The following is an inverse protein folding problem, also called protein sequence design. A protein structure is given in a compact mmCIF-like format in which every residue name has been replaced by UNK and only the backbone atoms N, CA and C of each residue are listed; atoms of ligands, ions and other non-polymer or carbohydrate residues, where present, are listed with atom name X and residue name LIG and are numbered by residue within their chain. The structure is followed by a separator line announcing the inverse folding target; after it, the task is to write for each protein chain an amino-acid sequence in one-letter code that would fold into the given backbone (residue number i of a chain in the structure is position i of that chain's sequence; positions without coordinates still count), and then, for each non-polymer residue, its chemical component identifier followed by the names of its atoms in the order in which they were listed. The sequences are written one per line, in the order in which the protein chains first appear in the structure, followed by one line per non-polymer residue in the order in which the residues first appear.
data_IF_591228838390
#
_entry.id   IF_591228838390
#
_cell.length_a   1.000
_cell.length_b   1.000
_cell.length_c   1.000
_cell.angle_alpha   90.00
_cell.angle_beta   90.00
_cell.angle_gamma   90.00
#
_symmetry.space_group_name_H-M   'P 1'
#
loop_
_entity.id
_entity.type
_entity.pdbx_description
1 polymer ?
#
# COMPACT_ATOMS: atom_id res chain seq x y z
N UNK A 1 -23.61 -9.01 -11.35
CA UNK A 1 -21.96 -10.00 -11.15
C UNK A 1 -20.87 -8.98 -9.83
N UNK A 2 -21.22 -10.34 -8.97
CA UNK A 2 -20.50 -9.49 -7.76
C UNK A 2 -19.39 -9.45 -8.13
N UNK A 3 -18.34 -8.36 -8.56
CA UNK A 3 -16.73 -8.55 -8.11
C UNK A 3 -16.52 -8.69 -6.93
N UNK A 4 -15.54 -10.13 -6.34
CA UNK A 4 -14.92 -9.89 -5.59
C UNK A 4 -14.13 -9.04 -5.06
N UNK A 5 -13.97 -8.55 -4.30
CA UNK A 5 -12.77 -8.03 -3.91
C UNK A 5 -12.13 -8.79 -3.77
N UNK A 6 -11.22 -9.20 -4.32
CA UNK A 6 -10.11 -10.20 -3.87
C UNK A 6 -8.92 -9.22 -3.50
N UNK A 7 -8.91 -9.50 -1.93
CA UNK A 7 -7.95 -8.94 -1.24
C UNK A 7 -6.31 -9.36 -1.55
N UNK A 8 -6.37 -8.48 -2.60
CA UNK A 8 -4.58 -9.29 -3.36
C UNK A 8 -3.43 -8.88 -2.37
N UNK A 9 -3.78 -8.48 -1.25
CA UNK A 9 -2.30 -8.58 -0.53
C UNK A 9 -2.67 -9.68 0.37
N UNK A 10 -3.26 -10.60 0.47
CA UNK A 10 -3.26 -11.74 1.37
C UNK A 10 -2.53 -13.17 0.91
N UNK A 11 -2.61 -13.55 -0.37
CA UNK A 11 -2.32 -14.43 -1.05
C UNK A 11 -0.87 -14.11 -1.88
N UNK A 12 -0.35 -12.85 -1.53
CA UNK A 12 0.73 -11.88 -2.46
C UNK A 12 -0.12 -11.53 -3.71
N UNK A 13 1.06 -10.77 -4.52
CA UNK A 13 1.04 -10.33 -5.68
C UNK A 13 0.95 -10.57 -6.80
N UNK A 14 0.82 -10.67 -8.29
CA UNK A 14 1.16 -10.84 -9.26
C UNK A 14 2.48 -10.12 -9.75
N UNK A 15 3.72 -11.00 -10.41
CA UNK A 15 4.87 -10.79 -10.56
C UNK A 15 5.18 -9.44 -11.15
N UNK A 16 4.39 -8.78 -11.96
CA UNK A 16 4.86 -7.55 -12.72
C UNK A 16 4.48 -6.29 -11.79
N UNK A 17 3.51 -6.60 -10.27
CA UNK A 17 3.44 -5.83 -9.46
C UNK A 17 4.59 -6.13 -8.64
N UNK A 18 5.55 -6.95 -8.19
CA UNK A 18 6.77 -6.62 -7.44
C UNK A 18 7.64 -6.43 -7.97
N UNK A 19 7.79 -6.46 -9.44
CA UNK A 19 8.60 -5.80 -10.31
C UNK A 19 8.27 -4.14 -10.12
N UNK A 20 7.11 -3.37 -10.33
CA UNK A 20 6.93 -2.21 -10.43
C UNK A 20 6.88 -1.84 -9.35
N UNK A 21 6.41 -2.11 -8.12
CA UNK A 21 6.90 -1.91 -6.82
C UNK A 21 8.09 -1.75 -6.83
N UNK A 22 9.12 -2.32 -6.56
CA UNK A 22 10.30 -2.36 -6.65
C UNK A 22 11.39 -1.22 -7.31
N UNK A 23 10.73 -0.66 -8.63
CA UNK A 23 11.08 0.35 -9.43
C UNK A 23 10.80 1.69 -8.93
N UNK A 24 9.59 2.01 -8.44
CA UNK A 24 8.99 2.72 -7.69
C UNK A 24 9.95 2.86 -6.18
N UNK A 25 9.93 1.85 -5.45
CA UNK A 25 10.83 1.83 -4.08
C UNK A 25 12.06 2.74 -4.34
N UNK A 26 12.85 1.79 -5.42
CA UNK A 26 14.34 2.31 -5.90
C UNK A 26 13.98 3.97 -6.19
N UNK A 27 13.42 4.31 -6.73
CA UNK A 27 13.04 5.53 -6.89
C UNK A 27 13.01 6.63 -5.84
N UNK A 28 12.38 5.91 -5.03
CA UNK A 28 11.98 6.87 -3.48
C UNK A 28 12.65 7.00 -2.32
N UNK A 29 13.44 5.65 -2.46
CA UNK A 29 14.35 5.07 -0.80
C UNK A 29 15.02 6.19 -0.26
N UNK A 30 15.01 6.42 1.02
CA UNK A 30 16.07 7.02 1.36
C UNK A 30 17.14 6.40 1.42
N UNK A 31 18.10 7.45 0.29
CA UNK A 31 19.84 7.13 0.66
C UNK A 31 20.39 7.12 1.94
N UNK A 32 21.36 6.47 2.67
CA UNK A 32 21.65 6.32 3.95
C UNK A 32 23.11 6.96 3.68
N UNK A 33 23.82 7.81 4.74
CA UNK A 33 24.91 8.26 4.57
C UNK A 33 26.08 7.07 4.83
N UNK A 34 27.70 6.66 3.92
CA UNK A 34 28.19 5.85 4.28
C UNK A 34 28.28 4.91 5.59
N UNK A 35 28.39 5.98 6.71
CA UNK A 35 28.31 5.03 7.82
C UNK A 35 27.21 4.04 8.30
N UNK A 36 25.63 4.02 7.75
CA UNK A 36 24.87 4.02 7.95
C UNK A 36 24.09 2.85 6.84
N UNK A 37 24.91 2.79 5.49
CA UNK A 37 24.44 1.41 5.07
C UNK A 37 24.37 -0.08 5.33
N UNK A 38 22.62 -0.37 5.62
CA UNK A 38 22.97 -1.66 5.43
C UNK A 38 22.82 -2.83 4.15
N UNK A 39 22.47 -2.26 3.45
CA UNK A 39 22.15 -3.12 2.20
C UNK A 39 22.57 -2.04 0.90
N UNK A 40 23.49 -2.72 0.00
CA UNK A 40 24.06 -2.25 -1.40
C UNK A 40 22.81 -2.52 -2.20
N UNK A 41 22.94 -1.09 -2.42
CA UNK A 41 21.59 -1.32 -3.85
C UNK A 41 21.96 -0.79 -5.12
N UNK A 42 21.57 -1.77 -6.44
CA UNK A 42 22.24 -0.57 -7.77
C UNK A 42 22.08 0.22 -7.99
N UNK A 43 22.81 0.89 -8.64
CA UNK A 43 22.59 2.51 -8.95
C UNK A 43 20.90 2.56 -9.82
N UNK A 44 20.71 3.80 -9.37
CA UNK A 44 19.81 4.27 -10.50
C UNK A 44 19.78 4.63 -11.64
N UNK A 45 19.60 3.17 -12.44
CA UNK A 45 19.92 4.00 -14.39
C UNK A 45 18.51 4.75 -14.40
N UNK A 46 18.44 5.86 -15.05
CA UNK A 46 17.83 6.73 -15.59
C UNK A 46 16.40 6.53 -15.62
N UNK A 47 15.11 6.99 -14.96
CA UNK A 47 13.65 7.19 -14.98
C UNK A 47 12.96 6.02 -15.79
N UNK A 48 13.47 5.13 -14.85
CA UNK A 48 12.97 3.98 -15.24
C UNK A 48 10.96 3.78 -15.47
N UNK A 49 10.65 4.56 -16.85
CA UNK A 49 9.08 4.74 -17.05
C UNK A 49 8.91 3.00 -16.78
N UNK A 50 7.80 3.27 -15.66
CA UNK A 50 6.92 2.29 -14.88
C UNK A 50 5.76 1.72 -15.81
N UNK A 51 5.77 1.09 -16.57
CA UNK A 51 4.87 0.90 -17.72
C UNK A 51 3.54 -0.30 -16.92
N UNK A 52 2.81 0.48 -16.40
CA UNK A 52 1.16 -0.34 -15.98
C UNK A 52 0.09 -1.28 -16.93
N UNK A 53 -0.20 -2.23 -16.14
CA UNK A 53 -1.24 -2.81 -17.57
C UNK A 53 -2.67 -2.23 -17.35
N UNK A 54 -2.91 -1.46 -16.40
CA UNK A 54 -4.14 -0.57 -15.73
C UNK A 54 -3.71 0.22 -14.64
N UNK A 55 -4.88 1.11 -14.53
CA UNK A 55 -5.04 1.83 -13.22
C UNK A 55 -5.20 1.27 -11.66
N UNK A 56 -5.56 -0.07 -11.90
CA UNK A 56 -5.32 -0.96 -10.45
C UNK A 56 -4.23 -1.37 -10.42
N UNK A 57 -3.57 -2.39 -11.38
CA UNK A 57 -2.30 -2.63 -11.67
C UNK A 57 -0.91 -1.59 -10.96
N UNK A 58 -2.01 -0.69 -11.36
CA UNK A 58 -1.16 0.88 -10.82
C UNK A 58 -1.53 1.27 -9.75
N UNK A 59 -1.71 1.61 -8.95
CA UNK A 59 -2.49 1.47 -7.83
C UNK A 59 -1.98 0.65 -6.70
N UNK A 60 -1.99 -0.19 -6.90
CA UNK A 60 -1.59 -1.40 -6.07
C UNK A 60 0.22 -1.88 -6.00
N UNK A 61 0.71 -1.65 -7.48
CA UNK A 61 2.19 -1.19 -7.31
C UNK A 61 2.66 -0.09 -6.29
N UNK A 62 2.05 0.88 -6.45
CA UNK A 62 2.42 2.15 -5.60
C UNK A 62 1.73 1.90 -4.05
N UNK A 63 0.46 1.39 -4.01
CA UNK A 63 0.72 0.81 -2.56
C UNK A 63 1.52 -0.28 -2.33
N UNK A 64 2.14 -1.37 -2.32
CA UNK A 64 2.87 -1.84 -2.19
C UNK A 64 4.58 -1.53 -2.08
N UNK A 65 4.73 -0.58 -2.84
CA UNK A 65 6.15 0.08 -2.72
C UNK A 65 5.96 0.86 -1.75
N UNK A 66 4.94 2.30 -1.57
CA UNK A 66 5.08 2.79 -0.13
C UNK A 66 4.86 2.14 1.26
N UNK A 67 4.21 0.82 1.17
CA UNK A 67 4.20 -0.09 1.75
C UNK A 67 5.73 -0.62 2.85
N UNK A 68 6.58 -0.85 1.35
CA UNK A 68 7.76 -1.13 2.25
C UNK A 68 8.24 -0.44 2.34
N UNK A 69 8.57 0.90 1.24
CA UNK A 69 9.39 2.39 1.88
C UNK A 69 9.10 2.91 3.34
N UNK A 70 7.94 2.55 3.90
CA UNK A 70 7.25 2.69 5.57
C UNK A 70 8.13 1.83 6.24
N UNK A 71 8.68 0.95 5.90
CA UNK A 71 9.03 0.09 6.75
C UNK A 71 10.77 -0.48 6.38
N UNK A 72 11.25 0.51 5.46
CA UNK A 72 12.39 0.50 5.22
C UNK A 72 13.76 0.13 5.74
N UNK A 73 13.89 0.76 6.94
CA UNK A 73 14.76 0.55 7.92
C UNK A 73 14.80 -0.71 8.32
N UNK A 74 13.65 -1.09 9.13
CA UNK A 74 13.35 -2.52 9.71
C UNK A 74 13.39 -4.15 8.57
N UNK A 75 12.78 -3.57 7.41
CA UNK A 75 13.21 -4.07 6.71
C UNK A 75 15.07 -4.52 6.03
N UNK A 76 15.74 -3.44 5.97
CA UNK A 76 17.43 -3.84 6.26
C UNK A 76 18.01 -4.23 7.27
N UNK A 77 17.44 -4.12 8.44
CA UNK A 77 17.69 -4.65 9.69
C UNK A 77 17.21 -6.19 9.78
N UNK A 78 16.49 -6.18 9.18
CA UNK A 78 15.63 -7.81 9.05
C UNK A 78 16.72 -8.63 8.02
N UNK A 79 16.95 -7.76 6.82
CA UNK A 79 18.06 -8.67 6.46
C UNK A 79 19.39 -8.93 6.42
N UNK A 80 20.45 -8.00 7.27
CA UNK A 80 21.47 -8.14 7.94
C UNK A 80 21.63 -8.89 9.58
N UNK A 81 20.24 -8.90 10.06
CA UNK A 81 19.98 -9.64 11.38
C UNK A 81 20.09 -11.21 11.10
N UNK A 82 19.43 -11.59 9.70
CA UNK A 82 18.97 -13.03 9.34
C UNK A 82 19.99 -13.37 9.14
N UNK A 83 21.30 -12.79 8.84
CA UNK A 83 22.65 -13.46 8.06
C UNK A 83 22.31 -13.83 6.66
N UNK A 84 21.47 -13.60 5.89
CA UNK A 84 20.62 -13.64 4.75
C UNK A 84 21.83 -12.36 3.96
N UNK A 85 21.82 -11.39 4.08
CA UNK A 85 22.52 -10.56 3.64
C UNK A 85 23.87 -10.08 4.13
N UNK A 86 24.62 -9.71 3.68
CA UNK A 86 25.10 -9.96 1.73
C UNK A 86 24.88 -10.97 1.04
N UNK A 87 24.21 -10.95 0.00
CA UNK A 87 23.67 -12.06 -0.49
C UNK A 87 24.66 -12.16 -1.34
N UNK A 88 25.15 -13.23 -2.09
CA UNK A 88 26.42 -13.16 -3.28
C UNK A 88 25.60 -13.85 -4.34
N UNK A 89 24.56 -14.15 -4.01
CA UNK A 89 23.63 -14.88 -5.54
C UNK A 89 22.69 -13.98 -5.98
N UNK A 90 22.68 -12.69 -5.17
CA UNK A 90 21.68 -11.71 -5.58
C UNK A 90 22.09 -10.34 -6.01
N UNK A 91 22.26 -9.91 -7.17
CA UNK A 91 23.09 -8.85 -7.93
C UNK A 91 22.33 -7.43 -7.47
N UNK A 92 23.28 -6.38 -6.33
CA UNK A 92 22.64 -5.50 -6.26
C UNK A 92 21.65 -4.27 -6.60
N UNK A 93 21.56 -4.45 -7.82
CA UNK A 93 20.16 -4.57 -9.07
C UNK A 93 19.09 -4.87 -8.27
N UNK A 94 18.61 -6.22 -7.55
CA UNK A 94 17.90 -6.67 -7.55
C UNK A 94 17.55 -6.76 -5.95
N UNK A 95 18.34 -5.80 -5.01
CA UNK A 95 17.73 -5.44 -3.74
C UNK A 95 16.56 -4.77 -3.11
N UNK A 96 16.77 -4.04 -4.23
CA UNK A 96 15.29 -3.14 -4.08
C UNK A 96 13.86 -4.20 -4.44
N UNK A 97 13.67 -5.19 -4.97
CA UNK A 97 12.62 -6.39 -5.19
C UNK A 97 13.09 -6.96 -4.09
N UNK A 98 14.17 -7.95 -3.32
CA UNK A 98 14.53 -8.23 -2.38
C UNK A 98 13.42 -7.51 -1.13
N UNK A 99 13.67 -6.63 -0.76
CA UNK A 99 13.38 -5.45 0.10
C UNK A 99 11.75 -5.57 0.08
N UNK A 100 11.24 -4.94 -1.03
CA UNK A 100 9.74 -5.33 -1.49
C UNK A 100 9.06 -6.52 -1.48
N UNK A 101 9.71 -7.44 -2.11
CA UNK A 101 9.31 -8.67 -1.60
C UNK A 101 9.34 -9.39 -0.01
N UNK A 102 10.27 -9.04 0.39
CA UNK A 102 10.40 -9.18 2.29
C UNK A 102 9.14 -8.59 2.65
N UNK A 103 8.74 -7.19 2.67
CA UNK A 103 7.50 -6.78 3.10
C UNK A 103 6.40 -7.66 2.84
N UNK A 104 5.82 -8.16 1.52
CA UNK A 104 5.13 -9.04 1.89
C UNK A 104 5.24 -10.48 1.99
N UNK A 105 6.37 -10.91 1.92
CA UNK A 105 6.01 -11.96 3.12
C UNK A 105 5.94 -12.11 4.22
N UNK A 106 6.52 -11.00 4.64
CA UNK A 106 6.15 -11.03 6.41
C UNK A 106 4.82 -10.87 6.72
N UNK A 107 3.93 -9.87 5.82
CA UNK A 107 3.22 -9.44 6.24
C UNK A 107 1.90 -10.63 5.48
N UNK A 108 2.08 -11.32 5.10
CA UNK A 108 1.56 -12.97 4.73
C UNK A 108 2.15 -13.74 5.97
N UNK A 109 2.42 -13.47 7.06
CA UNK A 109 3.16 -13.91 8.32
C UNK A 109 4.48 -15.49 7.70
N UNK A 110 4.91 -15.41 6.78
CA UNK A 110 6.15 -15.77 6.03
C UNK A 110 5.34 -17.10 5.42
N UNK A 111 4.17 -16.80 5.01
CA UNK A 111 3.70 -17.80 3.59
C UNK A 111 4.48 -18.14 2.80
N UNK A 112 4.16 -18.64 1.45
CA UNK A 112 4.86 -18.67 0.28
C UNK A 112 3.72 -17.98 -0.53
N UNK A 113 3.92 -16.87 -1.30
CA UNK A 113 2.31 -16.78 -2.26
C UNK A 113 1.83 -17.42 -3.01
N UNK A 114 0.81 -17.61 -3.58
CA UNK A 114 -0.22 -17.82 -4.90
C UNK A 114 0.76 -17.21 -5.75
N UNK A 115 0.52 -18.48 -7.07
CA UNK A 115 0.92 -17.89 -8.45
C UNK A 115 -0.81 -18.08 -8.81
N UNK A 116 -1.34 -16.76 -9.57
CA UNK A 116 -2.50 -16.46 -10.11
C UNK A 116 -2.46 -17.25 -11.67
N UNK A 117 -3.68 -17.88 -12.04
CA UNK A 117 -3.46 -18.41 -13.45
C UNK A 117 -3.82 -17.10 -14.28
N UNK A 118 -2.87 -17.81 -15.39
CA UNK A 118 -2.77 -17.19 -16.54
C UNK A 118 -1.65 -15.63 -15.93
N UNK A 119 -0.92 -15.47 -15.08
CA UNK A 119 0.09 -14.52 -14.61
C UNK A 119 1.37 -15.26 -15.31
N UNK A 120 2.03 -13.89 -15.81
CA UNK A 120 3.02 -14.20 -16.38
C UNK A 120 4.73 -13.79 -15.73
N UNK A 121 5.03 -14.84 -15.79
CA UNK A 121 6.33 -15.30 -14.47
C UNK A 121 7.77 -14.40 -14.82
N UNK A 122 7.65 -14.02 -13.60
CA UNK A 122 9.48 -13.30 -14.23
C UNK A 122 10.35 -13.89 -13.37
N UNK A 123 11.53 -14.44 -14.04
CA UNK A 123 12.55 -15.13 -13.54
C UNK A 123 13.32 -14.53 -12.27
N UNK A 124 13.38 -13.24 -12.05
CA UNK A 124 13.96 -12.77 -11.24
C UNK A 124 13.00 -12.72 -9.81
N UNK A 125 11.91 -12.70 -9.75
CA UNK A 125 10.59 -12.61 -8.86
C UNK A 125 10.60 -13.81 -8.44
N UNK A 126 10.74 -15.40 -9.23
CA UNK A 126 10.82 -16.55 -8.86
C UNK A 126 12.38 -16.86 -8.02
N UNK A 127 13.41 -16.00 -8.40
CA UNK A 127 14.57 -16.08 -8.50
C UNK A 127 14.65 -15.75 -6.73
N UNK A 128 13.90 -14.67 -6.28
CA UNK A 128 14.24 -13.85 -5.25
C UNK A 128 13.47 -14.59 -3.88
N UNK A 129 11.41 -14.88 -4.51
CA UNK A 129 10.88 -15.66 -3.42
C UNK A 129 11.21 -17.05 -3.32
N UNK A 130 11.85 -17.53 -4.11
CA UNK A 130 12.45 -18.91 -3.82
C UNK A 130 13.64 -19.16 -2.60
N UNK A 131 14.55 -17.29 -3.54
CA UNK A 131 15.44 -17.46 -2.03
C UNK A 131 14.95 -16.63 -0.54
N UNK A 132 14.22 -15.89 -0.37
CA UNK A 132 13.31 -15.28 0.88
C UNK A 132 12.77 -16.45 1.25
N UNK A 133 12.13 -17.88 0.84
CA UNK A 133 10.98 -18.49 1.66
C UNK A 133 12.26 -20.02 2.06
N UNK A 134 13.38 -19.85 1.11
CA UNK A 134 14.48 -20.60 1.73
C UNK A 134 14.90 -20.73 3.45
N UNK A 135 14.91 -18.81 3.37
CA UNK A 135 14.89 -18.54 4.69
C UNK A 135 14.13 -18.23 5.72
N UNK A 136 12.88 -18.37 5.58
CA UNK A 136 11.66 -17.89 6.35
C UNK A 136 11.94 -18.09 7.91
N UNK A 137 12.28 -18.88 8.65
CA UNK A 137 12.68 -18.97 9.64
C UNK A 137 13.43 -18.45 10.23
N UNK A 138 14.72 -17.78 9.31
CA UNK A 138 15.45 -17.34 10.34
C UNK A 138 14.78 -15.70 10.06
N UNK A 139 14.69 -15.18 8.77
CA UNK A 139 13.72 -14.11 8.84
C UNK A 139 12.53 -13.65 9.73
N UNK A 140 11.65 -14.77 9.62
CA UNK A 140 10.92 -14.51 11.14
C UNK A 140 11.44 -14.55 12.65
N UNK A 141 12.18 -15.02 12.75
CA UNK A 141 12.97 -15.22 13.87
C UNK A 141 13.85 -13.47 14.01
N UNK A 142 14.59 -12.87 12.92
CA UNK A 142 15.09 -11.81 12.98
C UNK A 142 13.42 -11.07 13.00
N UNK A 143 12.97 -10.82 12.30
CA UNK A 143 11.73 -9.82 12.71
C UNK A 143 11.74 -10.24 14.38
N UNK A 144 11.15 -11.19 15.07
CA UNK A 144 10.71 -11.64 16.34
C UNK A 144 11.78 -10.68 17.14
N UNK A 145 13.16 -10.92 17.07
CA UNK A 145 14.24 -9.93 17.40
C UNK A 145 14.61 -8.43 17.28
N UNK A 146 14.24 -8.22 16.33
CA UNK A 146 14.06 -6.53 16.35
C UNK A 146 12.78 -6.15 16.93
N UNK A 147 11.66 -7.33 17.04
CA UNK A 147 10.25 -6.20 17.90
C UNK A 147 10.93 -6.33 19.37
N UNK A 148 11.95 -7.43 19.85
CA UNK A 148 12.05 -7.71 21.24
C UNK A 148 13.02 -6.63 21.18
N UNK A 149 14.00 -6.00 20.59
CA UNK A 149 15.24 -5.10 20.78
C UNK A 149 14.47 -3.66 21.12
N UNK A 150 13.70 -3.50 19.95
CA UNK A 150 13.01 -2.11 20.34
C UNK A 150 11.55 -2.06 21.25
N UNK A 151 10.88 -3.35 22.14
CA UNK A 151 10.04 -3.47 22.88
C UNK A 151 8.33 -2.77 22.17
N UNK A 152 8.83 -3.60 20.58
CA UNK A 152 7.70 -3.28 19.93
C UNK A 152 6.92 -4.46 19.81
N UNK A 153 4.97 -4.05 20.07
CA UNK A 153 4.47 -5.34 19.87
C UNK A 153 3.71 -5.15 18.53
N UNK A 154 4.15 -4.65 17.80
CA UNK A 154 3.59 -4.76 16.00
C UNK A 154 4.74 -4.04 14.80
N UNK A 155 5.07 -4.06 13.82
CA UNK A 155 5.75 -3.81 12.95
C UNK A 155 5.44 -2.36 12.86
N UNK A 156 4.10 -1.40 13.23
CA UNK A 156 3.63 -0.37 13.28
C UNK A 156 4.50 0.70 14.20
N UNK A 157 5.28 0.13 15.01
CA UNK A 157 6.04 0.70 16.46
C UNK A 157 7.33 1.34 15.39
N UNK A 158 7.79 0.42 14.55
CA UNK A 158 8.93 1.06 13.45
C UNK A 158 8.74 2.34 12.60
N UNK A 159 7.44 2.62 12.38
CA UNK A 159 7.56 3.88 12.00
C UNK A 159 7.41 5.01 12.60
N UNK A 160 8.05 6.73 11.51
CA UNK A 160 8.85 7.74 12.64
C UNK A 160 7.07 8.16 13.14
N UNK A 161 7.13 8.79 14.55
CA UNK A 161 6.09 9.26 15.24
C UNK A 161 5.55 9.77 14.40
N UNK A 162 6.30 11.07 13.59
CA UNK A 162 5.80 12.13 12.77
C UNK A 162 4.48 11.43 11.83
N UNK A 163 4.62 10.09 11.25
CA UNK A 163 4.11 9.46 10.41
C UNK A 163 2.71 8.80 11.02
N UNK A 164 3.35 8.50 12.18
CA UNK A 164 2.31 7.50 12.86
C UNK A 164 1.33 8.55 13.32
N UNK A 165 1.24 9.69 13.97
CA UNK A 165 0.40 10.81 14.45
C UNK A 165 -0.37 11.56 13.25
N UNK A 166 0.58 11.33 11.78
CA UNK A 166 -0.29 12.21 10.77
C UNK A 166 -1.41 10.54 10.35
N UNK A 167 -0.66 9.64 10.36
CA UNK A 167 -1.90 8.56 9.88
C UNK A 167 -3.26 8.24 11.22
N UNK A 168 -2.91 8.53 12.30
CA UNK A 168 -4.26 8.21 13.37
C UNK A 168 -4.83 9.98 13.17
N UNK A 169 -4.45 10.95 12.59
CA UNK A 169 -5.09 12.32 12.55
C UNK A 169 -5.60 12.02 11.34
N UNK A 170 -5.80 11.41 10.13
CA UNK A 170 -6.01 11.73 8.43
C UNK A 170 -7.16 10.34 9.56
N UNK A 171 -7.06 8.86 9.94
CA UNK A 171 -7.96 8.46 10.21
C UNK A 171 -9.11 8.85 10.82
N UNK A 172 -9.10 9.74 11.37
CA UNK A 172 -9.77 10.84 12.27
C UNK A 172 -10.85 11.51 11.72
N UNK A 173 -10.47 12.23 10.92
CA UNK A 173 -10.82 13.25 9.61
C UNK A 173 -11.84 12.57 9.09
N UNK A 174 -13.23 13.23 9.15
CA UNK A 174 -13.91 12.96 8.06
C UNK A 174 -13.48 13.12 6.38
N UNK A 175 -13.61 12.11 5.41
CA UNK A 175 -13.37 12.17 3.81
C UNK A 175 -13.97 13.06 3.46
N UNK A 176 -13.60 14.45 2.46
CA UNK A 176 -14.23 14.93 1.56
C UNK A 176 -14.04 14.49 0.16
N UNK A 177 -15.29 14.10 -0.14
CA UNK A 177 -15.55 14.41 -1.98
C UNK A 177 -16.22 15.88 -2.40
N UNK A 178 -15.26 16.02 -3.95
CA UNK A 178 -16.15 16.85 -4.48
C UNK A 178 -16.83 16.64 -5.93
N UNK A 179 -17.67 17.59 -5.67
CA UNK A 179 -18.50 17.12 -7.03
C UNK A 179 -18.51 17.58 -8.38
N UNK A 180 -18.10 16.52 -9.31
CA UNK A 180 -17.80 16.75 -10.59
C UNK A 180 -19.02 17.55 -11.16
N UNK A 181 -19.22 18.76 -11.27
CA UNK A 181 -20.76 19.53 -11.53
C UNK A 181 -20.54 19.44 -13.11
N UNK A 182 -19.65 19.37 -13.58
CA UNK A 182 -19.72 18.91 -14.82
C UNK A 182 -20.25 17.39 -15.27
N UNK A 183 -20.57 16.61 -14.89
CA UNK A 183 -20.75 14.80 -15.06
C UNK A 183 -22.20 14.75 -14.65
N UNK A 184 -22.05 15.33 -13.26
CA UNK A 184 -23.47 15.10 -12.40
C UNK A 184 -24.00 16.34 -12.10
N UNK A 185 -25.05 16.33 -11.27
CA UNK A 185 -26.10 17.74 -10.60
C UNK A 185 -25.75 16.81 -8.98
N UNK A 186 -26.11 17.61 -7.85
CA UNK A 186 -25.79 17.72 -6.62
C UNK A 186 -27.00 16.90 -6.42
N UNK A 187 -28.82 17.28 -7.01
CA UNK A 187 -29.53 16.38 -6.41
C UNK A 187 -29.46 14.55 -7.28
N UNK A 188 -28.87 14.74 -8.46
CA UNK A 188 -28.50 13.28 -9.25
C UNK A 188 -27.60 12.09 -8.23
N UNK A 189 -26.58 13.06 -7.91
CA UNK A 189 -25.39 12.54 -6.43
C UNK A 189 -26.40 11.51 -5.17
N UNK A 190 -27.26 12.64 -4.87
CA UNK A 190 -27.98 12.58 -3.84
C UNK A 190 -29.07 11.50 -3.94
N UNK A 191 -29.74 10.93 -5.28
CA UNK A 191 -30.41 10.63 -5.92
C UNK A 191 -29.91 9.26 -5.00
N UNK A 192 -28.44 9.03 -6.03
CA UNK A 192 -27.95 7.95 -6.28
C UNK A 192 -27.37 7.36 -5.51
N UNK A 193 -26.82 8.23 -4.09
CA UNK A 193 -26.82 7.72 -2.72
C UNK A 193 -27.34 7.27 -1.65
N UNK A 194 -28.51 8.14 -1.74
CA UNK A 194 -30.07 7.16 -1.05
C UNK A 194 -30.48 5.98 -1.87
N UNK A 195 -30.39 5.33 -3.00
CA UNK A 195 -30.28 4.39 -3.66
C UNK A 195 -29.43 3.66 -3.26
N UNK A 196 -28.16 3.63 -2.58
CA UNK A 196 -27.56 3.18 -2.26
C UNK A 196 -27.56 2.88 -0.35
N UNK A 197 -28.65 3.34 0.01
CA UNK A 197 -28.48 3.49 1.51
C UNK A 197 -27.82 4.43 2.41
N UNK A 198 -27.65 5.50 1.93
CA UNK A 198 -26.83 6.40 2.28
C UNK A 198 -28.27 7.19 2.72
N UNK A 199 -27.90 7.92 3.84
CA UNK A 199 -28.54 9.12 4.80
C UNK A 199 -27.90 10.28 4.57
N UNK A 200 -28.58 11.72 4.38
CA UNK A 200 -28.24 13.48 4.45
C UNK A 200 -27.99 13.28 6.52
N UNK A 201 -27.04 13.52 6.97
CA UNK A 201 -26.95 14.31 8.32
C UNK A 201 -26.51 16.03 8.10
N UNK A 202 -26.74 16.78 8.97
CA UNK A 202 -26.56 18.18 9.32
C UNK A 202 -25.11 18.40 9.38
N UNK A 203 -24.62 17.54 10.68
CA UNK A 203 -23.30 17.17 11.34
C UNK A 203 -22.52 16.91 10.95
N UNK A 204 -21.40 16.34 10.92
CA UNK A 204 -20.42 15.85 11.35
C UNK A 204 -20.66 14.83 12.81
N UNK A 205 -21.26 15.22 13.71
CA UNK A 205 -21.11 14.64 14.85
C UNK A 205 -22.37 13.67 14.61
N UNK A 206 -23.25 14.04 13.84
CA UNK A 206 -23.86 12.82 13.91
C UNK A 206 -23.91 11.52 12.79
N UNK A 207 -22.53 11.66 12.63
CA UNK A 207 -22.25 10.76 11.31
C UNK A 207 -22.05 9.02 11.99
N UNK A 208 -23.00 8.06 11.33
CA UNK A 208 -22.77 7.00 11.60
C UNK A 208 -22.48 6.15 10.13
N UNK A 209 -22.46 4.52 10.38
CA UNK A 209 -21.72 3.79 8.95
C UNK A 209 -22.38 4.30 7.94
N UNK A 210 -23.75 4.41 7.51
CA UNK A 210 -24.21 5.41 5.96
C UNK A 210 -24.73 6.40 5.81
N UNK A 211 -23.83 7.45 6.57
CA UNK A 211 -24.37 8.66 6.46
C UNK A 211 -23.11 9.53 5.69
N UNK A 212 -23.77 11.06 4.83
CA UNK A 212 -23.05 11.90 4.67
C UNK A 212 -23.62 13.04 4.76
N UNK A 213 -22.19 14.59 4.91
CA UNK A 213 -23.02 15.89 4.92
C UNK A 213 -22.59 16.57 3.81
N UNK A 214 -23.40 17.62 3.74
CA UNK A 214 -22.58 18.48 2.80
C UNK A 214 -21.80 19.58 3.42
N UNK A 215 -20.86 20.10 2.76
CA UNK A 215 -20.09 20.86 3.56
C UNK A 215 -21.06 22.30 3.38
N UNK A 216 -20.83 23.13 4.55
CA UNK A 216 -21.63 24.43 4.94
C UNK A 216 -21.16 25.82 4.00
N UNK A 217 -19.75 25.37 3.78
CA UNK A 217 -19.57 26.61 2.95
C UNK A 217 -19.21 26.62 1.41
N UNK A 218 -19.09 25.16 1.55
CA UNK A 218 -18.77 24.46 -0.18
C UNK A 218 -20.07 23.47 -0.71
N UNK A 219 -20.73 24.14 -1.56
CA UNK A 219 -22.21 23.27 -1.68
C UNK A 219 -21.49 21.59 -2.77
N UNK A 220 -20.75 22.37 -2.88
CA UNK A 220 -20.41 20.97 -4.15
C UNK A 220 -19.31 19.58 -3.48
N UNK A 221 -19.09 20.07 -2.36
CA UNK A 221 -18.31 18.89 -1.69
C UNK A 221 -19.23 18.39 -0.48
N UNK A 222 -19.27 16.90 -0.48
CA UNK A 222 -19.89 15.86 0.94
C UNK A 222 -18.69 15.45 1.15
N UNK A 223 -19.02 15.64 2.80
CA UNK A 223 -18.08 14.85 3.94
C UNK A 223 -18.63 13.91 4.13
N UNK A 224 -17.92 12.71 4.45
CA UNK A 224 -18.21 10.65 4.95
C UNK A 224 -17.51 10.78 6.16
N UNK A 225 -18.03 9.99 6.88
CA UNK A 225 -17.17 8.64 7.76
C UNK A 225 -15.52 8.83 7.03
N UNK A 226 -14.83 8.47 7.72
CA UNK A 226 -13.89 7.85 7.42
C UNK A 226 -13.42 6.27 7.06
N UNK A 227 -14.80 5.73 8.21
CA UNK A 227 -14.67 3.78 7.60
C UNK A 227 -15.09 3.49 6.39
N UNK A 228 -15.62 4.70 5.48
CA UNK A 228 -16.12 4.30 4.26
C UNK A 228 -15.31 4.51 3.30
N UNK A 229 -14.70 4.77 3.73
CA UNK A 229 -13.06 5.32 2.45
C UNK A 229 -13.32 3.77 1.34
N UNK A 230 -12.81 3.18 1.87
CA UNK A 230 -12.80 1.61 0.66
C UNK A 230 -14.14 1.52 -0.35
N UNK A 231 -15.29 1.33 0.57
CA UNK A 231 -16.73 1.23 -0.08
C UNK A 231 -16.85 2.66 -1.02
N UNK A 232 -16.47 3.59 -0.77
CA UNK A 232 -16.94 5.19 -1.53
C UNK A 232 -15.90 4.57 -2.87
N UNK A 233 -14.59 4.59 -2.73
CA UNK A 233 -13.74 4.45 -3.78
C UNK A 233 -13.57 3.31 -4.64
N UNK A 234 -14.81 2.50 -4.27
CA UNK A 234 -15.48 1.54 -5.25
C UNK A 234 -16.49 1.59 -5.82
N UNK A 235 -17.23 2.76 -5.74
CA UNK A 235 -18.56 2.95 -6.51
C UNK A 235 -17.82 3.61 -7.74
N UNK A 236 -19.36 2.95 -8.38
CA UNK A 236 -19.34 3.84 -10.15
C UNK A 236 -19.00 5.06 -10.24
N UNK A 237 -19.31 6.00 -8.90
CA UNK A 237 -19.53 6.94 -9.16
C UNK A 237 -18.06 7.98 -9.00
N UNK A 238 -17.24 7.18 -8.61
CA UNK A 238 -15.59 7.45 -8.43
C UNK A 238 -15.29 6.98 -9.74
N UNK A 239 -15.31 5.79 -10.21
CA UNK A 239 -15.16 5.27 -11.66
C UNK A 239 -15.28 6.31 -12.97
N UNK A 240 -16.56 6.75 -12.70
CA UNK A 240 -16.83 7.67 -13.89
C UNK A 240 -16.48 9.07 -13.84
N UNK A 241 -15.22 9.41 -12.38
CA UNK A 241 -14.52 10.46 -11.90
C UNK A 241 -16.03 11.56 -12.20
N UNK A 242 -17.24 11.29 -11.20
CA UNK A 242 -18.14 12.12 -10.46
C UNK A 242 -17.98 12.33 -9.56
N UNK A 243 -17.41 11.78 -8.37
CA UNK A 243 -16.65 12.33 -7.29
C UNK A 243 -15.48 12.27 -7.33
N UNK A 244 -14.69 13.33 -6.90
CA UNK A 244 -13.18 13.45 -6.84
C UNK A 244 -12.87 13.41 -4.73
N UNK A 245 -12.09 12.60 -4.60
CA UNK A 245 -11.46 12.54 -3.68
C UNK A 245 -10.81 14.03 -3.06
N UNK A 246 -10.76 14.19 -2.09
CA UNK A 246 -9.71 15.53 -1.36
C UNK A 246 -9.37 15.14 -0.28
#
# INVERSE_FOLDING_TARGET
EKRAVTQIGKDGYPDSIYINAAKIFQGLRTEKSSGKILLRYGGTSESTTVAFKDEQSRRVSYELAFKALKYQDLLEEMLVDSKVYPCYSIPDELTSLLVVMLYDLQDRKFQNRKIFAGEELVAEVQEIGDYLYSYETKLAAALARCRIKHDALSIEYFVPETISKQEQRTSALPICFWINTFKISLEDVIRDLEMKGFTKVESVSDFDHYTYAVDQHCQDVLVFPSSLKEELLNLDLFADCKLLLQ
#
